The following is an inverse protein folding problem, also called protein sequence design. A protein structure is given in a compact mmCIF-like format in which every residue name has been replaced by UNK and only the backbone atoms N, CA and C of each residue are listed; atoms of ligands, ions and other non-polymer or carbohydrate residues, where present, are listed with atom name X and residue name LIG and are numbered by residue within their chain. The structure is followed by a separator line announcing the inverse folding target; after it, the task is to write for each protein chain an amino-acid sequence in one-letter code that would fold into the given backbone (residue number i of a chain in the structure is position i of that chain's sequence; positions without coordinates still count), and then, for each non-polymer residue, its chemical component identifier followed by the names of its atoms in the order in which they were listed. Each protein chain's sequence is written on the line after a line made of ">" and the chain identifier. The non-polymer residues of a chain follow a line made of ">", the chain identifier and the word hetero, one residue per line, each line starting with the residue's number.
data_IF_577802714770
#
_entry.id   IF_577802714770
#
_cell.length_a   1.000
_cell.length_b   1.000
_cell.length_c   1.000
_cell.angle_alpha   90.00
_cell.angle_beta   90.00
_cell.angle_gamma   90.00
#
_symmetry.space_group_name_H-M   'P 1'
#
loop_
_entity.id
_entity.type
_entity.pdbx_description
1 polymer ?
#
# COMPACT_ATOMS: atom_id res chain seq x y z
N UNK A 1 3.64 -15.11 -4.44
CA UNK A 1 3.56 -13.92 -4.16
C UNK A 1 2.46 -13.49 -2.71
N UNK A 2 2.64 -13.28 -1.47
CA UNK A 2 1.61 -12.91 -0.65
C UNK A 2 0.95 -11.10 -1.00
N UNK A 3 0.10 -11.11 -1.47
CA UNK A 3 -1.56 -10.31 -1.62
C UNK A 3 -2.24 -10.40 -0.60
N UNK A 4 -2.53 -9.00 -0.07
CA UNK A 4 -3.33 -8.98 1.04
C UNK A 4 -4.04 -7.29 0.89
N UNK A 5 -5.52 -7.16 0.75
CA UNK A 5 -6.00 -6.09 0.61
C UNK A 5 -6.77 -6.24 1.92
N UNK A 6 -7.42 -4.54 2.54
CA UNK A 6 -8.23 -5.04 3.75
C UNK A 6 -8.28 -3.26 4.29
N UNK A 7 -9.48 -2.91 5.33
CA UNK A 7 -9.40 -2.16 5.83
C UNK A 7 -8.82 -1.98 7.33
N UNK A 8 -8.83 -0.94 8.07
CA UNK A 8 -8.03 -0.54 9.44
C UNK A 8 -8.84 0.60 9.91
N UNK A 9 -9.34 0.24 11.09
CA UNK A 9 -9.63 1.82 12.01
C UNK A 9 -8.45 2.43 12.54
N UNK A 10 -8.19 3.12 11.99
CA UNK A 10 -7.52 4.64 12.85
C UNK A 10 -7.74 5.88 12.91
N UNK A 11 -7.65 6.35 14.44
CA UNK A 11 -7.94 7.45 14.54
C UNK A 11 -9.69 7.86 14.17
N UNK A 12 -10.12 6.85 14.20
CA UNK A 12 -11.37 7.12 13.70
C UNK A 12 -12.41 7.32 12.31
N UNK A 13 -10.73 6.93 11.43
CA UNK A 13 -11.04 6.76 10.23
C UNK A 13 -11.01 5.30 9.62
N UNK A 14 -11.86 5.10 8.36
CA UNK A 14 -11.53 3.89 7.98
C UNK A 14 -10.49 3.51 6.58
N UNK A 15 -9.45 3.22 7.16
CA UNK A 15 -8.05 3.32 5.97
C UNK A 15 -8.13 1.96 4.84
N UNK A 16 -7.93 1.90 4.16
CA UNK A 16 -7.39 1.00 3.19
C UNK A 16 -6.52 1.07 2.79
N UNK A 17 -5.78 -0.59 3.08
CA UNK A 17 -4.51 -0.66 2.86
C UNK A 17 -3.90 -1.52 1.55
N UNK A 18 -2.95 -1.95 1.34
CA UNK A 18 -2.55 -3.55 0.11
C UNK A 18 -1.17 -3.35 0.95
N UNK A 19 -0.93 -4.84 1.32
CA UNK A 19 0.17 -5.32 1.65
C UNK A 19 0.52 -6.83 0.29
N UNK A 20 2.24 -6.50 -0.01
CA UNK A 20 2.81 -7.16 -1.25
C UNK A 20 3.75 -7.43 -1.19
N UNK A 21 4.07 -8.72 -1.01
CA UNK A 21 5.52 -9.70 -0.69
C UNK A 21 5.75 -9.97 1.05
N UNK A 22 7.07 -10.23 0.40
CA UNK A 22 7.89 -10.77 2.29
C UNK A 22 9.14 -9.99 2.32
N UNK A 23 9.44 -10.67 3.49
CA UNK A 23 10.91 -9.46 3.97
C UNK A 23 10.96 -8.23 4.22
N UNK A 24 11.72 -7.71 4.21
CA UNK A 24 11.88 -6.26 5.40
C UNK A 24 10.77 -5.14 4.83
N UNK A 25 9.88 -4.45 5.89
CA UNK A 25 8.75 -3.82 5.52
C UNK A 25 9.74 -2.52 4.45
N UNK A 26 8.55 -2.08 3.71
CA UNK A 26 8.77 -0.99 3.10
C UNK A 26 6.91 -0.25 2.90
N UNK A 27 7.30 0.76 3.37
CA UNK A 27 5.70 1.94 3.81
C UNK A 27 5.79 2.58 2.33
N UNK A 28 4.92 2.82 1.33
CA UNK A 28 4.50 3.39 0.50
C UNK A 28 3.45 4.04 0.48
N UNK A 29 3.54 5.98 0.80
CA UNK A 29 2.36 6.62 0.64
C UNK A 29 2.28 7.31 -0.29
N UNK A 30 1.40 7.41 -1.09
CA UNK A 30 1.34 8.22 -2.13
C UNK A 30 0.92 9.73 -2.34
N UNK A 31 0.81 10.24 -3.61
CA UNK A 31 0.58 11.83 -3.42
C UNK A 31 -1.09 12.22 -3.53
N UNK A 32 -0.76 13.80 -3.05
CA UNK A 32 -2.31 14.52 -2.79
C UNK A 32 -3.09 14.13 -5.15
N UNK A 33 -4.31 13.70 -4.89
CA UNK A 33 -4.85 13.93 -6.62
C UNK A 33 -4.74 12.11 -6.91
N UNK A 34 -3.91 11.43 -6.15
CA UNK A 34 -3.60 10.10 -6.71
C UNK A 34 -3.71 9.11 -5.77
N UNK A 35 -3.81 7.57 -5.95
CA UNK A 35 -3.78 6.39 -5.04
C UNK A 35 -2.86 5.76 -5.18
N UNK A 36 -2.87 4.10 -4.40
CA UNK A 36 -1.98 3.41 -4.32
C UNK A 36 -1.46 2.85 -5.97
N UNK A 37 -2.35 2.66 -6.87
CA UNK A 37 -2.30 2.41 -8.24
C UNK A 37 -1.64 3.05 -8.84
N UNK A 38 -1.99 4.61 -8.73
CA UNK A 38 -1.84 5.64 -9.90
C UNK A 38 -0.62 6.07 -9.63
N UNK A 39 0.10 6.17 -8.36
CA UNK A 39 1.25 5.85 -7.81
C UNK A 39 2.64 4.89 -8.21
N UNK A 40 2.13 4.04 -7.69
CA UNK A 40 2.94 2.63 -7.39
C UNK A 40 2.72 1.27 -8.10
N UNK A 41 1.75 1.40 -8.88
CA UNK A 41 1.36 0.11 -9.38
C UNK A 41 2.02 -0.64 -10.50
N UNK A 42 2.83 0.36 -11.19
CA UNK A 42 4.06 -0.26 -11.86
C UNK A 42 5.45 -0.66 -10.97
N UNK A 43 5.51 -0.13 -9.81
CA UNK A 43 6.95 -0.48 -8.90
C UNK A 43 6.47 -1.61 -8.23
N UNK A 44 5.25 -1.66 -7.80
CA UNK A 44 4.67 -2.85 -6.75
C UNK A 44 5.35 -4.21 -7.42
N UNK A 45 5.21 -4.85 -8.03
CA UNK A 45 5.81 -6.14 -8.56
C UNK A 45 7.15 -6.45 -8.74
N UNK A 46 7.73 -5.24 -8.80
CA UNK A 46 9.42 -5.51 -8.68
C UNK A 46 9.80 -5.10 -7.32
N UNK A 47 9.41 -4.74 -6.35
CA UNK A 47 9.76 -4.53 -5.21
C UNK A 47 9.38 -5.43 -4.16
N UNK A 48 8.14 -6.24 -4.73
CA UNK A 48 7.38 -7.06 -3.77
C UNK A 48 7.87 -8.63 -3.80
N UNK A 49 9.42 -8.61 -4.82
CA UNK A 49 10.18 -9.42 -5.05
C UNK A 49 10.92 -9.30 -3.48
N UNK A 50 11.63 -8.67 -3.34
CA UNK A 50 12.42 -8.50 -1.80
C UNK A 50 11.79 -7.56 -0.69
N UNK A 51 10.66 -7.41 -0.74
CA UNK A 51 10.13 -6.10 0.10
C UNK A 51 8.82 -6.89 0.36
N UNK A 52 8.42 -6.54 1.76
CA UNK A 52 7.20 -6.87 2.16
C UNK A 52 6.57 -5.26 1.68
N UNK A 53 5.48 -4.56 1.44
CA UNK A 53 4.94 -3.40 1.07
C UNK A 53 4.03 -3.18 1.55
N UNK A 54 3.83 -2.22 2.24
CA UNK A 54 2.79 -1.72 2.76
C UNK A 54 2.17 -0.40 2.25
N UNK A 55 0.99 -0.78 0.95
CA UNK A 55 0.43 0.71 0.82
C UNK A 55 -0.46 1.09 1.83
N UNK A 56 -0.59 2.30 1.57
CA UNK A 56 -1.69 2.88 2.26
C UNK A 56 -2.41 3.68 1.36
N UNK A 57 -3.74 3.93 1.47
CA UNK A 57 -4.84 5.09 0.43
C UNK A 57 -5.02 6.12 1.59
N UNK A 58 -4.56 6.99 1.33
CA UNK A 58 -4.59 8.42 1.92
C UNK A 58 -6.37 8.53 2.54
N UNK A 59 -6.56 9.22 3.73
CA UNK A 59 -8.03 10.13 3.14
C UNK A 59 -8.45 10.37 2.46
N UNK A 60 -9.65 10.53 2.02
CA UNK A 60 -10.56 11.15 0.44
C UNK A 60 -9.91 10.79 -0.21
N UNK A 61 -8.96 9.60 -0.63
CA UNK A 61 -9.09 9.31 -1.98
C UNK A 61 -9.18 7.56 -2.12
#
# INVERSE_FOLDING_TARGET
>A
MTFKSDYSYVNGLKMYYEINGEGKPLVLIHGGGSTIQTTFGRIIPLLAQYRKLIAVELQAH
#
